data_IF_955306891646
#
_entry.id   IF_955306891646
#
_cell.length_a   1.000
_cell.length_b   1.000
_cell.length_c   1.000
_cell.angle_alpha   90.00
_cell.angle_beta   90.00
_cell.angle_gamma   90.00
#
_symmetry.space_group_name_H-M   'P 1'
#
loop_
_entity.id
_entity.type
_entity.pdbx_description
1 polymer ?
#
# COMPACT_ATOMS: atom_id res chain seq x y z
N UNK A 1 18.60 -11.15 -11.49
CA UNK A 1 19.42 -10.04 -11.18
C UNK A 1 19.28 -8.78 -11.04
N UNK A 2 19.46 -8.23 -12.53
CA UNK A 2 18.97 -7.02 -12.63
C UNK A 2 17.41 -6.65 -12.60
N UNK A 3 16.53 -7.36 -12.97
CA UNK A 3 15.04 -6.91 -12.33
C UNK A 3 15.06 -6.97 -11.09
N UNK A 4 15.19 -8.11 -10.13
CA UNK A 4 14.93 -8.02 -8.92
C UNK A 4 15.64 -6.32 -8.35
N UNK A 5 16.91 -6.14 -8.64
CA UNK A 5 17.10 -4.77 -8.45
C UNK A 5 16.41 -3.42 -8.45
N UNK A 6 15.68 -3.64 -10.13
CA UNK A 6 14.62 -2.55 -10.30
C UNK A 6 13.73 -2.45 -9.55
N UNK A 7 13.08 -3.89 -9.01
CA UNK A 7 12.15 -4.17 -8.24
C UNK A 7 12.10 -3.76 -6.29
N UNK A 8 13.15 -3.66 -6.19
CA UNK A 8 14.03 -3.22 -5.17
C UNK A 8 13.85 -1.82 -5.05
N UNK A 9 14.48 -1.16 -6.19
CA UNK A 9 14.17 0.18 -6.47
C UNK A 9 13.16 1.22 -6.67
N UNK A 10 11.95 -0.01 -7.10
CA UNK A 10 10.58 0.44 -7.64
C UNK A 10 9.76 0.79 -6.26
N UNK A 11 9.91 -0.54 -5.38
CA UNK A 11 9.58 -0.72 -4.08
C UNK A 11 9.34 0.15 -3.13
N UNK A 12 11.22 0.64 -2.89
CA UNK A 12 11.32 1.99 -2.21
C UNK A 12 10.97 3.53 -3.14
N UNK A 13 10.79 3.55 -4.54
CA UNK A 13 10.27 4.49 -4.70
C UNK A 13 8.52 4.66 -4.11
N UNK A 14 8.16 3.48 -4.29
CA UNK A 14 6.71 3.52 -3.75
C UNK A 14 6.37 3.38 -2.35
N UNK A 15 7.31 3.32 -1.52
CA UNK A 15 7.41 3.59 -0.12
C UNK A 15 7.35 4.70 0.31
N UNK A 16 8.45 5.17 -0.55
CA UNK A 16 8.93 6.75 -0.22
C UNK A 16 7.89 7.67 -0.86
N UNK A 17 7.25 7.29 -1.81
CA UNK A 17 6.08 8.22 -2.02
C UNK A 17 4.87 8.25 -1.23
N UNK A 18 4.42 7.10 -0.75
CA UNK A 18 3.60 6.73 0.11
C UNK A 18 3.82 7.58 1.77
N UNK A 19 4.94 7.63 1.97
CA UNK A 19 5.58 8.59 3.25
C UNK A 19 4.98 9.67 3.27
N UNK A 20 5.07 10.60 1.43
CA UNK A 20 5.15 12.00 1.37
C UNK A 20 3.35 12.25 1.57
N UNK A 21 2.39 11.14 1.27
CA UNK A 21 0.85 11.21 1.02
C UNK A 21 0.28 10.82 2.51
N UNK A 22 0.27 12.20 2.90
CA UNK A 22 -0.30 12.08 4.14
C UNK A 22 -1.74 13.12 3.92
N UNK A 23 -2.94 12.67 4.02
CA UNK A 23 -4.38 13.29 3.99
C UNK A 23 -4.64 14.02 5.55
N UNK A 24 -4.75 15.11 5.31
CA UNK A 24 -5.54 15.64 7.11
C UNK A 24 -6.54 15.49 7.07
N UNK A 25 -6.61 14.73 8.03
CA UNK A 25 -8.53 14.51 9.10
C UNK A 25 -8.60 15.00 10.29
N UNK A 26 -9.54 15.71 10.10
CA UNK A 26 -10.21 16.59 10.96
C UNK A 26 -11.08 15.58 11.90
N UNK A 27 -11.21 15.67 13.34
CA UNK A 27 -11.69 15.07 14.24
C UNK A 27 -12.74 15.44 14.52
N UNK A 28 -14.31 15.44 14.21
CA UNK A 28 -15.27 16.04 14.51
C UNK A 28 -15.37 15.87 16.00
N UNK A 29 -14.68 15.35 17.09
CA UNK A 29 -15.25 15.09 18.09
C UNK A 29 -14.34 16.22 19.80
N UNK A 30 -13.23 16.20 19.12
CA UNK A 30 -11.92 16.99 19.15
C UNK A 30 -11.74 18.18 18.46
N UNK A 31 -11.81 18.57 17.50
CA UNK A 31 -11.43 19.63 16.63
C UNK A 31 -9.73 19.32 16.65
N UNK A 32 -9.25 18.26 16.62
CA UNK A 32 -7.69 18.02 16.36
C UNK A 32 -7.51 17.42 14.99
N UNK A 33 -6.63 18.31 14.26
CA UNK A 33 -6.55 17.51 12.83
C UNK A 33 -5.05 16.71 12.93
N UNK A 34 -5.20 16.22 12.17
CA UNK A 34 -3.63 15.17 12.29
C UNK A 34 -4.07 14.52 11.03
N UNK A 35 -2.49 14.08 10.66
CA UNK A 35 -1.87 13.33 9.28
C UNK A 35 -2.37 11.91 9.29
N UNK A 36 -3.19 11.42 8.01
CA UNK A 36 -2.88 10.29 8.13
C UNK A 36 -2.86 9.82 6.63
N UNK A 37 -2.46 8.39 6.93
CA UNK A 37 -1.83 7.68 4.84
C UNK A 37 -3.40 6.59 5.01
N UNK A 38 -4.03 6.80 3.67
CA UNK A 38 -5.21 6.34 3.34
C UNK A 38 -4.89 5.07 3.24
N UNK A 39 -5.28 4.21 3.56
CA UNK A 39 -5.32 2.03 3.05
C UNK A 39 -5.72 2.00 1.99
N UNK A 40 -6.92 2.53 1.02
CA UNK A 40 -6.85 2.64 -0.21
C UNK A 40 -5.55 2.34 -1.25
N UNK A 41 -4.58 3.87 -0.51
CA UNK A 41 -3.31 3.79 -1.82
C UNK A 41 -2.36 2.83 -1.21
N UNK A 42 -2.09 2.38 -0.16
CA UNK A 42 -1.43 1.32 0.50
C UNK A 42 -1.51 -0.04 -0.80
N UNK A 43 -2.76 -0.24 -0.73
CA UNK A 43 -3.51 -1.00 -1.24
C UNK A 43 -3.04 -1.11 -2.51
N UNK A 44 -3.41 -0.08 -3.90
CA UNK A 44 -3.36 0.10 -4.73
C UNK A 44 -1.34 0.09 -5.32
N UNK A 45 -0.69 0.49 -4.08
CA UNK A 45 0.96 0.32 -4.52
C UNK A 45 1.03 -1.22 -4.55
N UNK A 46 0.30 -1.84 -3.45
CA UNK A 46 1.07 -3.32 -3.30
C UNK A 46 0.22 -4.26 -4.91
N UNK A 47 -0.90 -3.58 -5.23
CA UNK A 47 -1.73 -4.41 -6.51
C UNK A 47 -0.67 -4.27 -7.49
N UNK A 48 -0.07 -2.49 -7.89
CA UNK A 48 1.31 -2.14 -8.63
C UNK A 48 2.26 -3.36 -8.24
N UNK A 49 2.88 -3.42 -7.76
CA UNK A 49 3.96 -4.12 -7.59
C UNK A 49 4.00 -5.62 -7.93
N UNK A 50 2.44 -5.97 -7.59
CA UNK A 50 2.22 -7.54 -7.90
C UNK A 50 1.87 -7.10 -9.50
N UNK A 51 1.38 -6.62 -9.91
CA UNK A 51 0.91 -6.27 -11.65
C UNK A 51 2.43 -6.08 -12.08
N UNK A 52 3.54 -5.62 -11.87
CA UNK A 52 4.90 -5.50 -12.30
C UNK A 52 5.40 -6.57 -12.00
N UNK A 53 5.76 -7.55 -10.77
CA UNK A 53 6.00 -8.43 -11.07
C UNK A 53 5.39 -10.02 -11.89
N UNK A 54 4.24 -9.78 -12.31
CA UNK A 54 3.36 -10.71 -13.20
C UNK A 54 4.14 -10.31 -14.43
N UNK A 55 4.24 -8.78 -14.98
CA UNK A 55 4.79 -8.69 -16.43
C UNK A 55 6.19 -9.11 -16.66
N UNK A 56 7.27 -9.11 -14.96
CA UNK A 56 8.47 -9.60 -15.00
C UNK A 56 8.77 -11.17 -15.50
N UNK A 57 7.52 -11.67 -14.98
CA UNK A 57 7.60 -13.03 -15.26
C UNK A 57 7.01 -13.40 -17.18
N UNK A 58 5.86 -13.53 -17.18
CA UNK A 58 5.68 -13.31 -18.38
C UNK A 58 6.67 -12.65 -19.53
N UNK A 59 7.60 -11.49 -19.23
CA UNK A 59 8.37 -10.78 -20.32
C UNK A 59 9.58 -12.09 -20.11
N UNK A 60 9.95 -12.59 -19.35
CA UNK A 60 11.12 -13.83 -18.61
C UNK A 60 10.28 -15.19 -19.30
N UNK A 61 9.48 -15.18 -19.66
CA UNK A 61 8.84 -16.72 -20.20
C UNK A 61 8.48 -17.60 -19.12
N UNK A 62 8.79 -17.07 -17.46
CA UNK A 62 8.65 -18.07 -16.50
C UNK A 62 7.27 -18.10 -15.91
N UNK A 63 6.50 -19.02 -16.33
CA UNK A 63 5.10 -18.65 -15.84
C UNK A 63 5.10 -19.11 -14.19
N UNK A 64 6.10 -19.10 -13.35
CA UNK A 64 6.18 -19.46 -11.90
C UNK A 64 6.25 -18.55 -11.23
N UNK A 65 4.44 -18.46 -10.90
CA UNK A 65 4.31 -17.58 -9.69
C UNK A 65 5.09 -18.17 -8.25
N UNK A 66 5.73 -17.14 -7.60
CA UNK A 66 6.02 -17.72 -6.47
C UNK A 66 5.11 -17.29 -5.86
N UNK A 67 5.31 -17.98 -3.89
CA UNK A 67 4.38 -17.39 -2.69
C UNK A 67 4.27 -16.23 -2.67
N UNK A 68 5.03 -15.13 -2.89
CA UNK A 68 5.85 -14.28 -2.42
C UNK A 68 4.76 -13.51 -3.34
N UNK A 69 4.77 -13.27 -4.45
CA UNK A 69 3.86 -12.91 -5.61
C UNK A 69 2.37 -13.04 -5.18
N UNK A 70 1.77 -14.34 -4.21
CA UNK A 70 0.59 -14.32 -3.71
C UNK A 70 0.49 -13.68 -2.36
N UNK A 71 1.50 -13.50 -1.73
CA UNK A 71 1.23 -12.68 -0.69
C UNK A 71 1.43 -11.37 -0.73
N UNK A 72 2.06 -10.73 -2.11
CA UNK A 72 1.58 -9.60 -2.09
C UNK A 72 0.51 -8.86 -2.93
N UNK A 73 0.08 -10.05 -3.71
CA UNK A 73 -1.31 -9.53 -4.04
C UNK A 73 -2.26 -9.57 -3.45
N UNK A 74 -2.12 -10.57 -2.46
CA UNK A 74 -3.52 -10.55 -1.04
C UNK A 74 -3.06 -9.48 -0.38
N UNK A 75 -1.94 -8.76 0.13
CA UNK A 75 -1.94 -7.66 0.74
C UNK A 75 -2.86 -6.79 0.25
N UNK A 76 -2.24 -6.06 -0.94
CA UNK A 76 -2.95 -4.76 -1.56
C UNK A 76 -4.62 -5.00 -2.10
N UNK A 77 -5.18 -6.77 -1.97
CA UNK A 77 -6.55 -6.84 -2.30
C UNK A 77 -7.24 -6.52 -0.56
N UNK A 78 -6.36 -7.07 0.40
CA UNK A 78 -6.69 -6.82 1.82
C UNK A 78 -6.68 -5.19 2.58
N UNK A 79 -5.65 -4.32 1.66
CA UNK A 79 -5.52 -2.38 2.12
C UNK A 79 -6.93 -2.42 0.76
N UNK A 80 -6.61 -2.36 0.24
CA UNK A 80 -8.11 -2.07 -1.00
C UNK A 80 -9.41 -2.14 -0.26
N UNK A 81 -9.89 -3.74 0.17
CA UNK A 81 -11.11 -3.95 1.01
C UNK A 81 -11.26 -3.35 2.07
N UNK A 82 -10.14 -2.88 3.40
CA UNK A 82 -9.96 -2.99 4.75
C UNK A 82 -10.87 -1.20 4.83
N UNK A 83 -12.08 -1.38 5.15
CA UNK A 83 -12.33 0.38 5.59
C UNK A 83 -11.20 0.61 6.74
N UNK A 84 -11.10 2.02 6.44
CA UNK A 84 -10.07 2.89 7.41
C UNK A 84 -10.88 3.25 8.68
N UNK A 85 -10.82 2.74 9.28
CA UNK A 85 -11.05 2.87 10.56
C UNK A 85 -9.94 3.58 11.32
N UNK A 86 -9.84 4.80 11.68
CA UNK A 86 -8.96 5.35 11.95
C UNK A 86 -9.35 5.63 13.47
N UNK A 87 -8.12 5.76 14.52
CA UNK A 87 -8.72 6.44 16.07
C UNK A 87 -7.84 7.87 16.24
N UNK A 88 -8.80 8.19 16.88
CA UNK A 88 -8.33 9.63 16.76
C UNK A 88 -6.85 10.31 17.63
N UNK A 89 -5.82 10.85 17.66
CA UNK A 89 -4.79 10.02 18.87
C UNK A 89 -5.19 10.69 20.15
N UNK A 90 -6.01 11.85 20.26
CA UNK A 90 -6.49 12.25 21.66
C UNK A 90 -7.38 12.17 22.38
N UNK A 91 -8.70 11.71 21.26
CA UNK A 91 -9.97 11.02 21.94
C UNK A 91 -10.17 9.91 22.04
N UNK A 92 -9.60 9.09 21.13
CA UNK A 92 -9.19 7.90 20.84
C UNK A 92 -10.90 7.10 20.20
N UNK A 93 -11.59 8.12 19.58
CA UNK A 93 -12.56 8.11 18.63
C UNK A 93 -12.47 7.62 17.56
N UNK A 94 -13.43 6.39 17.25
CA UNK A 94 -13.52 6.12 16.07
C UNK A 94 -13.64 6.80 14.94
N UNK A 95 -13.15 7.54 13.86
CA UNK A 95 -13.34 8.21 12.69
C UNK A 95 -13.37 7.40 11.69
N UNK A 96 -14.84 6.57 10.73
CA UNK A 96 -14.73 6.10 9.81
C UNK A 96 -15.11 7.36 8.61
#
# INVERSE_FOLDING_TARGET
MISDFIFILFACFLTIGLMHYKKNIICNNCGERFKVIPNKYIGIMWVLLFCAMALDNILNYSCNFSILDFIVGASGVYYLLKKDKKKCPKCKNEIV
#
